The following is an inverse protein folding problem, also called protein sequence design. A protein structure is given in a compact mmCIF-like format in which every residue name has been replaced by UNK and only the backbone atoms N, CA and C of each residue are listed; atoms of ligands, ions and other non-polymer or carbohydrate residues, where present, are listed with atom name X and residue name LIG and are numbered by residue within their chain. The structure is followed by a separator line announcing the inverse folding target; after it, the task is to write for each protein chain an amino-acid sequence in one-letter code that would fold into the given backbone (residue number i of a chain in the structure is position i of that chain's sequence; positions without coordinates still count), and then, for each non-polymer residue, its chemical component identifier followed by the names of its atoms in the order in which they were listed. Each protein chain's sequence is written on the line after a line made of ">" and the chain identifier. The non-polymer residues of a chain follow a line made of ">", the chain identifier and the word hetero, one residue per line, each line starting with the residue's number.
data_IF_564720082064
#
_entry.id   IF_564720082064
#
_cell.length_a   1.000
_cell.length_b   1.000
_cell.length_c   1.000
_cell.angle_alpha   90.00
_cell.angle_beta   90.00
_cell.angle_gamma   90.00
#
_symmetry.space_group_name_H-M   'P 1'
#
loop_
_entity.id
_entity.type
_entity.pdbx_description
1 polymer ?
#
# COMPACT_ATOMS: atom_id res chain seq x y z
N UNK A 1 -4.06 -12.44 -14.87
CA UNK A 1 -5.05 -12.98 -13.97
C UNK A 1 -5.21 -14.68 -14.16
N UNK A 2 -5.28 -15.48 -15.33
CA UNK A 2 -5.47 -17.01 -16.01
C UNK A 2 -4.20 -17.96 -14.38
N UNK A 3 -3.71 -17.69 -14.35
CA UNK A 3 -2.57 -18.32 -13.42
C UNK A 3 -2.99 -18.42 -12.14
N UNK A 4 -3.46 -16.84 -11.54
CA UNK A 4 -4.11 -16.78 -10.33
C UNK A 4 -5.45 -18.02 -10.00
N UNK A 5 -5.99 -17.52 -10.92
CA UNK A 5 -7.29 -18.45 -10.92
C UNK A 5 -7.34 -19.98 -10.80
N UNK A 6 -6.18 -21.04 -11.52
CA UNK A 6 -5.71 -21.61 -11.74
C UNK A 6 -5.02 -22.24 -9.88
N UNK A 7 -5.29 -21.11 -9.12
CA UNK A 7 -4.60 -22.04 -7.79
C UNK A 7 -5.87 -22.66 -7.06
N UNK A 8 -4.99 -23.94 -6.01
CA UNK A 8 -6.25 -24.68 -6.10
C UNK A 8 -7.04 -24.33 -5.03
N UNK A 9 -7.01 -22.84 -4.26
CA UNK A 9 -8.10 -22.06 -3.17
C UNK A 9 -9.44 -22.22 -4.20
N UNK A 10 -8.89 -22.05 -5.24
CA UNK A 10 -10.57 -21.38 -6.34
C UNK A 10 -10.74 -22.86 -6.63
N UNK A 11 -10.38 -24.21 -6.93
CA UNK A 11 -10.68 -25.39 -7.15
C UNK A 11 -11.68 -25.83 -5.82
N UNK A 12 -10.98 -25.60 -3.83
CA UNK A 12 -11.56 -25.71 -3.19
C UNK A 12 -13.04 -25.02 -2.77
N UNK A 13 -12.83 -24.18 -3.45
CA UNK A 13 -14.31 -22.99 -2.95
C UNK A 13 -14.97 -23.39 -4.30
N UNK A 14 -14.79 -23.78 -5.19
CA UNK A 14 -16.18 -24.31 -6.22
C UNK A 14 -16.46 -25.73 -6.06
N UNK A 15 -15.79 -26.74 -5.11
CA UNK A 15 -15.90 -28.00 -4.96
C UNK A 15 -16.77 -28.31 -3.81
N UNK A 16 -18.40 -28.82 -4.22
CA UNK A 16 -19.03 -29.23 -2.87
C UNK A 16 -18.82 -30.19 -1.96
N UNK A 17 -17.50 -30.34 -1.54
CA UNK A 17 -16.61 -31.19 -1.04
C UNK A 17 -16.16 -31.03 0.41
N UNK A 18 -16.49 -31.33 1.49
CA UNK A 18 -15.75 -31.60 2.74
C UNK A 18 -14.38 -31.21 2.71
N UNK A 19 -14.44 -29.97 2.37
CA UNK A 19 -12.73 -29.47 2.74
C UNK A 19 -12.43 -29.28 4.31
N UNK A 20 -10.89 -29.61 4.51
CA UNK A 20 -10.46 -29.54 5.88
C UNK A 20 -9.58 -28.08 5.89
N UNK A 21 -10.24 -27.57 7.31
CA UNK A 21 -9.21 -26.01 7.64
C UNK A 21 -7.65 -25.83 6.90
N UNK A 22 -7.36 -26.91 7.63
CA UNK A 22 -5.59 -27.45 6.90
C UNK A 22 -5.31 -26.46 5.68
N UNK A 23 -6.45 -27.69 4.96
CA UNK A 23 -5.90 -27.29 3.16
C UNK A 23 -7.06 -26.09 2.93
N UNK A 24 -7.59 -25.61 3.29
CA UNK A 24 -7.64 -24.07 2.72
C UNK A 24 -6.92 -23.25 3.24
N UNK A 25 -6.12 -23.40 4.57
CA UNK A 25 -5.05 -22.22 5.12
C UNK A 25 -4.15 -22.74 4.07
N UNK A 26 -3.72 -23.37 3.95
CA UNK A 26 -2.18 -24.19 2.81
C UNK A 26 -3.06 -23.43 1.27
N UNK A 27 -3.87 -23.54 0.89
CA UNK A 27 -4.37 -23.10 -0.05
C UNK A 27 -4.40 -21.94 -0.48
N UNK A 28 -4.88 -21.06 0.87
CA UNK A 28 -4.87 -19.41 1.10
C UNK A 28 -3.61 -18.93 1.32
N UNK A 29 -2.23 -19.35 1.82
CA UNK A 29 -1.18 -19.04 1.71
C UNK A 29 -0.37 -18.93 0.59
N UNK A 30 -0.97 -20.12 -0.48
CA UNK A 30 -0.28 -20.29 -1.48
C UNK A 30 -1.05 -18.77 -2.65
N UNK A 31 -1.76 -18.56 -2.20
CA UNK A 31 -2.76 -17.10 -3.06
C UNK A 31 -2.23 -16.49 -2.46
N UNK A 32 -1.71 -15.71 -1.49
CA UNK A 32 -0.94 -14.70 -0.72
C UNK A 32 0.74 -15.03 -1.70
N UNK A 33 1.26 -15.63 -1.24
CA UNK A 33 2.67 -15.58 -1.76
C UNK A 33 2.22 -15.59 -3.10
N UNK A 34 1.51 -16.10 -4.28
CA UNK A 34 1.64 -15.56 -5.14
C UNK A 34 1.37 -14.01 -5.88
N UNK A 35 0.43 -13.50 -5.10
CA UNK A 35 -0.25 -12.03 -5.40
C UNK A 35 1.25 -11.74 -4.74
N UNK A 36 1.45 -11.96 -3.81
CA UNK A 36 2.73 -11.03 -3.37
C UNK A 36 4.22 -11.26 -4.56
N UNK A 37 4.34 -12.47 -4.81
CA UNK A 37 5.06 -12.49 -5.76
C UNK A 37 5.38 -11.83 -7.39
N UNK A 38 3.85 -11.25 -7.45
CA UNK A 38 3.57 -10.40 -8.47
C UNK A 38 3.67 -9.28 -8.67
N UNK A 39 3.86 -8.91 -7.25
CA UNK A 39 4.15 -7.30 -6.56
C UNK A 39 5.57 -7.60 -6.87
N UNK A 40 6.29 -6.75 -7.85
CA UNK A 40 7.57 -6.89 -7.96
C UNK A 40 7.86 -5.28 -6.67
N UNK A 41 8.54 -5.81 -5.70
CA UNK A 41 9.37 -4.90 -4.81
C UNK A 41 9.45 -3.21 -5.42
N UNK A 42 10.40 -3.65 -6.82
CA UNK A 42 10.43 -2.02 -7.82
C UNK A 42 9.42 -1.24 -7.95
N UNK A 43 7.96 -2.23 -8.42
CA UNK A 43 6.28 -1.49 -8.92
C UNK A 43 5.74 -0.80 -7.34
N UNK A 44 5.84 -1.87 -6.42
CA UNK A 44 5.55 -1.24 -5.10
C UNK A 44 6.54 -0.03 -4.20
N UNK A 45 7.79 0.03 -4.59
CA UNK A 45 8.68 1.61 -3.86
C UNK A 45 8.40 1.88 -5.31
N UNK A 46 8.25 1.96 -6.25
CA UNK A 46 7.90 3.21 -6.87
C UNK A 46 6.35 3.34 -7.00
N UNK A 47 5.22 3.18 -7.06
CA UNK A 47 4.22 3.53 -6.64
C UNK A 47 4.00 4.31 -4.82
N UNK A 48 4.57 3.79 -4.35
CA UNK A 48 5.46 4.33 -2.85
C UNK A 48 5.70 5.57 -2.83
N UNK A 49 7.13 5.80 -3.97
CA UNK A 49 7.47 7.07 -4.36
C UNK A 49 6.61 8.01 -4.50
N UNK A 50 6.28 7.72 -5.78
CA UNK A 50 5.15 8.55 -6.45
C UNK A 50 4.42 9.51 -5.57
N UNK A 51 3.75 8.31 -4.70
CA UNK A 51 2.56 9.08 -3.99
C UNK A 51 3.05 9.90 -2.61
N UNK A 52 4.39 9.91 -2.07
CA UNK A 52 4.99 10.27 -1.32
C UNK A 52 5.18 11.86 -2.20
N UNK A 53 5.48 11.80 -3.59
CA UNK A 53 5.79 12.56 -3.74
C UNK A 53 5.14 13.91 -4.45
N UNK A 54 3.45 12.92 -4.93
CA UNK A 54 1.99 13.80 -4.88
C UNK A 54 1.64 14.36 -3.55
N UNK A 55 2.00 13.94 -2.53
CA UNK A 55 1.66 14.44 -1.13
C UNK A 55 2.21 15.54 -0.93
N UNK A 56 3.80 15.89 -0.94
CA UNK A 56 5.17 16.60 -0.73
C UNK A 56 3.83 17.80 -1.80
N UNK A 57 3.94 17.54 -2.99
CA UNK A 57 3.51 18.84 -3.82
C UNK A 57 2.36 19.01 -3.53
N UNK A 58 1.26 18.16 -3.20
CA UNK A 58 0.36 18.93 -2.66
C UNK A 58 -0.15 19.66 -1.19
N UNK A 59 0.80 19.14 -0.63
CA UNK A 59 1.09 20.17 0.72
C UNK A 59 1.67 21.55 0.28
N UNK A 60 2.75 21.82 -0.79
CA UNK A 60 3.28 22.87 -1.12
C UNK A 60 2.47 23.48 -1.50
N UNK A 61 1.52 23.21 -2.60
CA UNK A 61 0.32 23.69 -3.26
C UNK A 61 -0.74 24.06 -2.28
N UNK A 62 -1.10 23.62 -1.39
CA UNK A 62 -1.43 24.26 0.23
C UNK A 62 -1.04 25.44 0.39
N UNK A 63 0.06 24.75 1.06
CA UNK A 63 0.76 26.25 1.60
C UNK A 63 1.08 27.39 0.41
N UNK A 64 1.02 27.17 -0.47
CA UNK A 64 0.76 28.51 -1.79
C UNK A 64 -0.55 29.32 -1.71
N UNK A 65 -1.42 28.26 -2.05
CA UNK A 65 -2.43 28.92 -2.20
C UNK A 65 -2.86 29.98 -0.81
N UNK A 66 -2.35 28.94 0.48
CA UNK A 66 -2.96 30.11 1.51
C UNK A 66 -1.67 31.25 1.76
N UNK A 67 -1.21 30.70 1.34
CA UNK A 67 -0.03 32.55 0.66
C UNK A 67 -0.68 33.52 -0.05
N UNK A 68 -1.23 32.89 -1.17
CA UNK A 68 -1.78 33.67 -2.12
C UNK A 68 -3.42 34.30 -1.47
N UNK A 69 -4.24 33.98 -0.22
CA UNK A 69 -5.43 34.39 -0.02
C UNK A 69 -5.46 34.98 1.08
N UNK A 70 -4.01 35.75 1.10
CA UNK A 70 -3.67 36.88 2.29
C UNK A 70 -4.35 36.00 3.72
N UNK A 71 -4.54 35.13 3.88
CA UNK A 71 -4.50 34.35 5.32
C UNK A 71 -2.59 34.04 5.69
N UNK A 72 -2.99 35.44 7.16
CA UNK A 72 -1.87 35.35 7.67
C UNK A 72 -0.76 34.07 8.19
N UNK A 73 0.62 34.02 7.70
CA UNK A 73 1.27 32.75 8.04
C UNK A 73 1.47 32.76 9.59
N UNK A 74 0.42 31.50 9.82
CA UNK A 74 0.55 31.00 10.98
C UNK A 74 2.03 30.60 11.35
N UNK A 75 3.13 31.10 12.08
CA UNK A 75 4.42 30.34 12.20
C UNK A 75 4.53 29.24 12.92
N UNK A 76 4.31 27.79 12.21
CA UNK A 76 4.36 26.53 12.46
C UNK A 76 6.10 26.62 12.65
N UNK A 77 6.35 26.60 13.51
CA UNK A 77 7.47 25.67 14.73
C UNK A 77 7.92 24.61 13.90
N UNK A 78 8.89 24.96 12.59
CA UNK A 78 9.23 23.46 12.24
C UNK A 78 10.37 22.74 13.28
N UNK A 79 9.99 22.36 14.39
CA UNK A 79 10.36 21.47 14.75
C UNK A 79 10.15 20.12 14.88
N UNK A 80 11.08 19.92 13.95
CA UNK A 80 11.69 18.45 13.92
C UNK A 80 10.73 17.05 14.48
N UNK A 81 9.84 17.08 14.30
CA UNK A 81 8.74 15.23 14.68
C UNK A 81 8.81 15.04 14.09
N UNK A 82 9.28 14.69 12.36
CA UNK A 82 9.77 13.80 11.56
C UNK A 82 10.80 13.06 11.50
N UNK A 83 12.14 13.64 12.15
CA UNK A 83 13.14 12.77 11.93
C UNK A 83 13.54 11.62 12.83
N UNK A 84 12.77 11.62 13.96
CA UNK A 84 12.57 10.45 14.93
C UNK A 84 12.01 9.01 14.41
N UNK A 85 10.97 8.68 13.64
CA UNK A 85 11.00 7.53 13.48
C UNK A 85 11.21 7.23 12.10
N UNK A 86 12.56 7.55 11.63
CA UNK A 86 13.51 6.93 10.49
C UNK A 86 14.77 6.26 10.86
N UNK A 87 14.38 6.13 12.34
CA UNK A 87 16.08 5.70 13.21
C UNK A 87 15.27 4.53 14.79
N UNK A 88 14.63 3.75 14.11
CA UNK A 88 13.99 2.58 15.10
C UNK A 88 13.47 1.26 14.11
#
# INVERSE_FOLDING_TARGET
>A
MNEILKLKLFSLLSEASAVTNEEIETAYEKLVNKIQSLQSDEDYIKIFRMLNMTRIELISLKTHLQYGQGKKCVQKNVLAESYFIALR
#
